data_IF_600969564216
#
_entry.id   IF_600969564216
#
_cell.length_a   1.000
_cell.length_b   1.000
_cell.length_c   1.000
_cell.angle_alpha   90.00
_cell.angle_beta   90.00
_cell.angle_gamma   90.00
#
_symmetry.space_group_name_H-M   'P 1'
#
loop_
_entity.id
_entity.type
_entity.pdbx_description
1 polymer ?
#
# COMPACT_ATOMS: atom_id res chain seq x y z
N UNK A 1 -64.20 2.48 10.72
CA UNK A 1 -63.67 3.91 10.61
C UNK A 1 -62.94 3.45 9.47
N UNK A 2 -63.58 4.27 8.36
CA UNK A 2 -63.17 4.35 7.05
C UNK A 2 -61.80 4.51 6.78
N UNK A 3 -60.75 4.10 6.52
CA UNK A 3 -59.31 4.72 6.43
C UNK A 3 -59.27 5.55 4.80
N UNK A 4 -59.39 6.57 4.89
CA UNK A 4 -59.30 7.41 3.93
C UNK A 4 -57.77 7.27 2.81
N UNK A 5 -57.87 6.96 1.73
CA UNK A 5 -56.65 7.01 0.76
C UNK A 5 -56.11 7.65 0.89
N UNK A 6 -54.88 7.55 0.77
CA UNK A 6 -53.84 8.81 0.25
C UNK A 6 -53.76 9.42 -0.71
N UNK A 7 -53.90 10.94 -0.17
CA UNK A 7 -54.47 11.56 -1.44
C UNK A 7 -53.15 12.03 -2.55
N UNK A 8 -53.26 10.93 -3.57
CA UNK A 8 -52.12 11.06 -4.38
C UNK A 8 -51.38 13.02 -4.74
N UNK A 9 -50.40 13.57 -4.56
CA UNK A 9 -50.13 14.71 -4.88
C UNK A 9 -50.09 14.91 -6.40
N UNK A 10 -51.46 15.33 -6.86
CA UNK A 10 -51.32 15.66 -8.15
C UNK A 10 -50.19 16.29 -8.83
N UNK A 11 -49.46 16.85 -9.68
CA UNK A 11 -48.35 17.97 -10.06
C UNK A 11 -49.64 18.77 -11.13
N UNK A 12 -49.14 19.88 -10.37
CA UNK A 12 -49.94 20.80 -10.77
C UNK A 12 -48.64 21.39 -12.14
N UNK A 13 -49.24 20.97 -13.71
CA UNK A 13 -48.85 20.60 -14.37
C UNK A 13 -48.83 21.85 -14.87
N UNK A 14 -47.58 23.29 -14.93
CA UNK A 14 -47.73 24.02 -15.49
C UNK A 14 -47.40 23.54 -17.13
N UNK A 15 -48.44 23.95 -18.35
CA UNK A 15 -47.98 23.53 -19.47
C UNK A 15 -46.52 24.01 -19.85
N UNK A 16 -46.31 25.13 -19.71
CA UNK A 16 -44.93 25.76 -20.43
C UNK A 16 -44.09 24.79 -19.75
N UNK A 17 -43.59 24.58 -18.35
CA UNK A 17 -42.53 23.94 -17.57
C UNK A 17 -42.32 22.52 -18.09
N UNK A 18 -43.28 21.75 -18.15
CA UNK A 18 -43.50 20.05 -18.57
C UNK A 18 -42.96 20.29 -20.51
N UNK A 19 -43.37 20.84 -21.30
CA UNK A 19 -42.96 21.16 -22.53
C UNK A 19 -41.00 21.72 -22.61
N UNK A 20 -41.05 22.68 -21.64
CA UNK A 20 -39.63 23.13 -21.60
C UNK A 20 -38.84 21.43 -21.09
N UNK A 21 -39.01 20.76 -20.65
CA UNK A 21 -38.83 19.45 -19.92
C UNK A 21 -38.99 18.67 -20.95
N UNK A 22 -39.73 18.26 -21.55
CA UNK A 22 -40.42 17.44 -22.49
C UNK A 22 -39.24 17.72 -24.31
N UNK A 23 -39.17 18.61 -24.56
CA UNK A 23 -37.96 19.48 -25.60
C UNK A 23 -36.67 19.61 -25.34
N UNK A 24 -36.31 20.14 -23.76
CA UNK A 24 -35.25 19.82 -23.57
C UNK A 24 -34.93 21.77 -23.74
N UNK A 25 -36.11 22.35 -24.52
CA UNK A 25 -35.53 23.88 -25.00
C UNK A 25 -37.13 24.63 -24.88
N UNK A 26 -36.47 25.66 -24.93
CA UNK A 26 -38.26 26.81 -24.78
C UNK A 26 -38.39 26.70 -25.99
N UNK A 27 -39.73 26.16 -25.92
CA UNK A 27 -40.61 27.06 -27.52
C UNK A 27 -40.54 28.03 -27.49
N UNK A 28 -40.49 29.64 -26.68
CA UNK A 28 -39.92 30.56 -27.42
C UNK A 28 -38.70 30.82 -28.25
N UNK A 29 -37.65 29.94 -27.43
CA UNK A 29 -36.24 29.86 -28.10
C UNK A 29 -36.20 29.13 -29.66
N UNK A 30 -37.26 27.96 -29.79
CA UNK A 30 -37.48 27.93 -30.76
C UNK A 30 -37.81 28.54 -31.84
N UNK A 31 -39.14 29.01 -31.61
CA UNK A 31 -39.90 30.13 -32.51
C UNK A 31 -38.39 31.39 -32.48
N UNK A 32 -37.86 31.55 -31.94
CA UNK A 32 -36.89 32.94 -31.85
C UNK A 32 -35.67 32.83 -33.38
N UNK A 33 -35.65 30.85 -33.07
CA UNK A 33 -34.34 30.87 -34.17
C UNK A 33 -35.01 30.98 -35.45
N UNK A 34 -36.24 30.24 -35.43
CA UNK A 34 -37.20 29.87 -36.93
C UNK A 34 -37.15 31.39 -37.36
N UNK A 35 -37.79 32.25 -36.00
CA UNK A 35 -37.52 34.01 -37.03
C UNK A 35 -36.11 34.16 -37.51
N UNK A 36 -34.98 34.12 -36.55
CA UNK A 36 -34.03 34.13 -37.18
C UNK A 36 -33.72 34.15 -38.73
N UNK A 37 -33.87 32.49 -38.46
CA UNK A 37 -33.69 31.85 -39.89
C UNK A 37 -34.49 32.63 -41.18
N UNK A 38 -35.78 32.58 -40.67
CA UNK A 38 -36.87 32.75 -41.99
C UNK A 38 -36.24 34.55 -42.10
N UNK A 39 -35.81 35.42 -41.73
CA UNK A 39 -35.61 36.91 -41.67
C UNK A 39 -33.87 36.79 -42.39
N UNK A 40 -32.90 35.47 -42.17
CA UNK A 40 -31.91 35.51 -42.81
C UNK A 40 -32.23 35.26 -44.45
N UNK A 41 -33.00 34.01 -44.57
CA UNK A 41 -33.35 33.62 -46.22
C UNK A 41 -33.95 34.71 -46.85
N UNK A 42 -34.69 35.86 -46.15
CA UNK A 42 -35.35 37.08 -46.72
C UNK A 42 -34.36 37.55 -47.29
N UNK A 43 -33.38 38.42 -46.56
CA UNK A 43 -32.46 39.16 -46.83
C UNK A 43 -31.53 38.25 -47.82
N UNK A 44 -31.46 37.37 -47.56
CA UNK A 44 -30.73 36.67 -48.58
C UNK A 44 -31.35 36.53 -50.06
N UNK A 45 -32.57 36.23 -50.35
CA UNK A 45 -32.95 36.32 -51.53
C UNK A 45 -33.25 37.62 -52.08
N UNK A 46 -33.60 38.66 -51.34
CA UNK A 46 -33.50 40.01 -52.04
C UNK A 46 -31.70 40.62 -52.20
N UNK A 47 -30.56 40.01 -51.36
CA UNK A 47 -29.44 40.17 -52.30
C UNK A 47 -28.96 39.68 -53.06
N UNK A 48 -29.92 38.38 -53.86
CA UNK A 48 -29.26 37.13 -55.03
C UNK A 48 -30.11 38.12 -56.16
N UNK A 49 -31.49 38.28 -55.82
CA UNK A 49 -31.79 39.39 -56.90
C UNK A 49 -31.27 40.75 -57.23
N UNK A 50 -30.78 41.19 -56.38
CA UNK A 50 -30.02 42.33 -56.34
C UNK A 50 -28.81 42.06 -57.58
N UNK A 51 -27.70 41.07 -56.73
CA UNK A 51 -26.94 40.48 -57.75
C UNK A 51 -27.04 40.13 -59.33
N UNK A 52 -28.50 39.64 -59.41
CA UNK A 52 -28.83 38.93 -60.54
C UNK A 52 -29.37 40.49 -61.25
N UNK A 53 -30.01 41.12 -60.80
CA UNK A 53 -30.40 42.39 -61.69
C UNK A 53 -28.84 43.34 -61.79
N UNK A 54 -28.23 43.51 -61.10
CA UNK A 54 -27.05 44.39 -61.37
C UNK A 54 -25.87 43.41 -62.62
N UNK A 55 -26.20 42.29 -62.27
CA UNK A 55 -25.22 41.64 -63.52
C UNK A 55 -25.88 41.14 -64.71
N UNK A 56 -27.29 41.20 -65.02
CA UNK A 56 -27.89 41.42 -66.17
C UNK A 56 -28.81 42.56 -66.66
N UNK A 57 -28.77 43.45 -65.67
CA UNK A 57 -29.66 44.50 -65.98
C UNK A 57 -28.78 45.68 -66.52
N UNK A 58 -27.05 45.56 -65.72
CA UNK A 58 -26.72 47.12 -65.74
C UNK A 58 -25.98 46.60 -66.97
N UNK A 59 -25.58 45.71 -67.10
CA UNK A 59 -24.41 45.10 -68.43
C UNK A 59 -25.07 45.44 -70.07
N UNK A 60 -26.46 45.25 -70.09
CA UNK A 60 -27.22 45.84 -71.16
C UNK A 60 -27.91 47.29 -71.26
N UNK A 61 -28.19 48.06 -70.08
CA UNK A 61 -28.28 49.40 -69.81
C UNK A 61 -27.06 50.42 -69.81
N UNK A 62 -25.86 50.11 -69.27
CA UNK A 62 -24.99 50.90 -68.79
C UNK A 62 -25.33 51.15 -67.69
N UNK A 63 -25.67 50.77 -66.73
CA UNK A 63 -25.92 51.13 -65.54
C UNK A 63 -27.01 52.07 -65.16
N UNK A 64 -27.81 53.16 -66.14
CA UNK A 64 -28.63 54.41 -66.37
C UNK A 64 -29.98 53.93 -65.24
N UNK A 65 -30.39 52.68 -64.69
CA UNK A 65 -31.65 52.52 -63.61
C UNK A 65 -30.92 52.14 -62.80
N UNK A 66 -29.58 51.88 -61.73
CA UNK A 66 -28.84 51.48 -60.84
C UNK A 66 -29.76 51.51 -59.37
N UNK A 67 -29.85 53.53 -59.76
CA UNK A 67 -30.42 54.16 -58.35
C UNK A 67 -32.07 53.48 -58.37
N UNK A 68 -32.57 53.32 -59.30
CA UNK A 68 -33.93 52.81 -59.22
C UNK A 68 -34.32 51.67 -58.57
N UNK A 69 -33.14 50.45 -59.36
CA UNK A 69 -33.62 48.90 -59.05
C UNK A 69 -33.40 49.23 -57.34
N UNK A 70 -32.10 49.90 -57.09
CA UNK A 70 -31.44 50.00 -55.53
C UNK A 70 -32.58 50.33 -54.53
N UNK A 71 -33.24 51.52 -54.89
CA UNK A 71 -34.70 51.60 -54.24
C UNK A 71 -35.98 51.17 -54.47
N UNK A 72 -36.19 50.13 -55.48
CA UNK A 72 -37.03 49.16 -55.73
C UNK A 72 -36.54 47.73 -55.15
N UNK A 73 -35.46 47.39 -54.41
CA UNK A 73 -35.65 46.08 -53.72
C UNK A 73 -35.86 46.87 -52.51
N UNK A 74 -34.82 48.16 -51.65
CA UNK A 74 -34.94 48.39 -50.44
C UNK A 74 -36.87 48.71 -50.06
N UNK A 75 -37.80 48.99 -50.94
CA UNK A 75 -39.07 49.05 -50.82
C UNK A 75 -39.39 47.01 -50.68
N UNK A 76 -38.83 46.69 -51.65
CA UNK A 76 -39.61 45.03 -51.76
C UNK A 76 -38.68 44.45 -50.55
N UNK A 77 -37.85 44.97 -50.12
CA UNK A 77 -37.18 44.18 -49.09
C UNK A 77 -37.75 44.71 -47.53
N UNK A 78 -38.27 45.49 -47.22
CA UNK A 78 -39.38 45.83 -46.52
C UNK A 78 -40.81 45.80 -46.22
N UNK A 79 -41.61 45.49 -47.74
CA UNK A 79 -42.58 45.00 -47.57
C UNK A 79 -42.73 43.07 -47.25
N UNK A 80 -41.42 42.51 -47.65
CA UNK A 80 -41.11 41.34 -47.27
C UNK A 80 -40.81 41.24 -45.51
N UNK A 81 -40.20 41.95 -45.61
CA UNK A 81 -39.90 42.16 -43.76
C UNK A 81 -41.25 41.99 -42.97
N UNK A 82 -41.70 43.18 -43.83
CA UNK A 82 -43.35 43.17 -42.79
C UNK A 82 -44.62 42.47 -43.29
N UNK A 83 -44.15 41.34 -44.27
CA UNK A 83 -45.24 40.62 -44.07
C UNK A 83 -44.59 39.12 -43.37
N UNK A 84 -43.29 38.98 -43.60
CA UNK A 84 -42.25 38.00 -42.24
C UNK A 84 -43.24 38.42 -41.07
N UNK A 85 -42.70 38.88 -40.68
CA UNK A 85 -42.65 39.62 -39.33
C UNK A 85 -44.17 39.32 -38.81
N UNK A 86 -45.53 39.87 -39.47
CA UNK A 86 -46.94 39.39 -39.18
C UNK A 86 -47.25 38.03 -39.55
N UNK A 87 -46.34 37.37 -40.39
CA UNK A 87 -47.18 35.95 -40.85
C UNK A 87 -46.19 35.33 -39.13
N UNK A 88 -44.84 35.30 -39.24
CA UNK A 88 -44.51 34.91 -38.33
C UNK A 88 -44.93 35.16 -36.56
N UNK A 89 -45.26 36.12 -36.60
CA UNK A 89 -46.37 36.35 -35.17
C UNK A 89 -47.65 35.71 -35.25
N UNK A 90 -48.58 35.26 -36.05
CA UNK A 90 -49.33 34.37 -36.56
C UNK A 90 -48.80 33.04 -36.00
N UNK A 91 -47.80 32.88 -36.41
CA UNK A 91 -47.60 31.31 -36.80
C UNK A 91 -46.94 30.89 -35.24
N UNK A 92 -46.10 32.10 -34.54
CA UNK A 92 -45.89 31.85 -33.33
C UNK A 92 -47.27 31.57 -32.48
N UNK A 93 -48.10 32.52 -32.66
CA UNK A 93 -49.40 32.37 -31.43
C UNK A 93 -49.93 30.84 -31.87
N UNK A 94 -50.26 30.27 -33.30
CA UNK A 94 -50.63 29.46 -33.15
C UNK A 94 -50.28 27.94 -33.14
N UNK A 95 -48.58 28.33 -32.89
CA UNK A 95 -47.63 26.98 -32.44
C UNK A 95 -47.68 26.79 -30.94
N UNK A 96 -47.56 28.08 -29.95
CA UNK A 96 -47.87 28.18 -28.79
C UNK A 96 -49.15 27.26 -28.45
N UNK A 97 -50.55 28.53 -28.96
CA UNK A 97 -51.88 27.40 -28.81
C UNK A 97 -52.04 26.16 -29.08
N UNK A 98 -51.58 25.46 -30.21
CA UNK A 98 -52.08 24.23 -30.77
C UNK A 98 -51.10 23.35 -30.95
N UNK A 99 -49.94 23.57 -31.29
CA UNK A 99 -48.80 22.65 -31.33
C UNK A 99 -48.20 22.35 -30.05
N UNK A 100 -48.17 23.46 -28.92
CA UNK A 100 -47.48 23.37 -27.51
C UNK A 100 -48.38 23.14 -26.56
N UNK A 101 -50.05 23.04 -26.80
CA UNK A 101 -50.83 23.58 -25.61
C UNK A 101 -50.92 21.70 -25.52
N UNK A 102 -51.13 21.73 -24.31
CA UNK A 102 -51.50 20.60 -23.67
C UNK A 102 -52.94 20.98 -23.32
N UNK A 103 -54.07 19.72 -23.73
CA UNK A 103 -55.45 20.32 -23.26
C UNK A 103 -55.43 20.14 -21.70
N UNK A 104 -55.97 21.28 -21.03
CA UNK A 104 -56.57 21.08 -19.72
C UNK A 104 -57.27 19.57 -19.17
N UNK A 105 -58.25 19.10 -20.13
CA UNK A 105 -58.21 17.72 -20.06
C UNK A 105 -57.51 16.58 -19.55
N UNK A 106 -56.59 16.64 -20.00
CA UNK A 106 -55.48 16.12 -19.96
C UNK A 106 -54.61 15.68 -18.56
N UNK A 107 -55.24 16.65 -17.36
CA UNK A 107 -54.35 17.10 -16.03
C UNK A 107 -55.07 16.03 -15.31
N UNK A 108 -56.09 15.25 -15.73
CA UNK A 108 -56.36 14.06 -15.26
C UNK A 108 -55.51 12.24 -15.13
N UNK A 109 -55.05 12.75 -16.68
CA UNK A 109 -54.38 11.24 -17.12
C UNK A 109 -52.55 11.96 -16.61
N UNK A 110 -52.04 11.17 -16.08
CA UNK A 110 -50.74 11.38 -15.45
C UNK A 110 -49.70 11.14 -16.76
N UNK A 111 -49.62 12.73 -17.21
CA UNK A 111 -48.22 12.61 -18.47
C UNK A 111 -46.92 12.68 -17.79
N UNK A 112 -46.60 11.08 -17.87
CA UNK A 112 -45.17 10.57 -17.65
C UNK A 112 -44.21 11.19 -19.24
N UNK A 113 -43.14 11.37 -18.23
CA UNK A 113 -42.05 11.98 -19.31
C UNK A 113 -41.35 10.53 -19.70
N UNK A 114 -40.72 10.21 -20.13
CA UNK A 114 -40.06 9.50 -20.99
C UNK A 114 -38.93 9.05 -19.66
N UNK A 115 -38.37 9.53 -18.82
CA UNK A 115 -37.43 9.26 -17.89
C UNK A 115 -38.00 9.60 -16.21
N UNK A 116 -38.99 9.91 -16.09
CA UNK A 116 -40.31 9.60 -14.67
C UNK A 116 -41.05 7.87 -15.00
N UNK A 117 -40.51 7.02 -16.00
CA UNK A 117 -41.45 5.87 -16.20
C UNK A 117 -41.04 4.63 -14.76
N UNK A 118 -39.84 5.20 -14.11
CA UNK A 118 -39.36 4.46 -13.09
C UNK A 118 -39.33 5.45 -11.36
N UNK A 119 -40.05 6.00 -11.72
CA UNK A 119 -40.32 7.09 -10.85
C UNK A 119 -41.63 6.73 -9.97
N UNK A 120 -41.92 6.47 -8.88
CA UNK A 120 -42.68 6.32 -8.10
C UNK A 120 -43.25 7.55 -7.46
N UNK A 121 -44.65 8.12 -7.88
CA UNK A 121 -44.79 9.52 -7.26
C UNK A 121 -45.55 9.04 -5.89
N UNK A 122 -46.46 7.74 -5.84
CA UNK A 122 -46.54 7.55 -4.89
C UNK A 122 -46.11 7.66 -3.19
N UNK A 123 -44.88 7.79 -3.26
CA UNK A 123 -43.37 7.86 -2.07
C UNK A 123 -44.23 9.41 -1.43
N UNK A 124 -44.54 8.69 0.41
CA UNK A 124 -44.46 10.02 0.93
C UNK A 124 -42.97 11.00 1.38
N UNK A 125 -43.58 12.07 2.14
CA UNK A 125 -41.99 12.97 2.39
C UNK A 125 -41.60 11.72 3.34
N UNK A 126 -42.63 11.00 4.43
CA UNK A 126 -41.96 10.41 5.74
C UNK A 126 -40.91 9.10 4.42
N UNK A 127 -41.11 8.74 3.44
CA UNK A 127 -40.22 7.36 2.90
C UNK A 127 -39.33 7.83 2.45
N UNK A 128 -39.10 9.32 2.06
CA UNK A 128 -37.93 10.25 1.81
C UNK A 128 -36.65 10.16 2.83
N UNK A 129 -37.54 10.27 3.96
CA UNK A 129 -36.48 10.92 5.11
C UNK A 129 -36.10 9.14 5.97
N UNK A 130 -36.82 8.40 5.27
CA UNK A 130 -36.09 6.90 5.53
C UNK A 130 -35.69 6.63 4.98
N UNK A 131 -35.18 6.80 3.51
CA UNK A 131 -34.34 6.62 2.29
C UNK A 131 -33.08 7.68 2.98
N UNK A 132 -33.13 8.82 3.50
CA UNK A 132 -32.38 9.68 3.88
C UNK A 132 -31.48 8.62 5.28
N UNK A 133 -32.00 8.43 6.06
CA UNK A 133 -31.66 7.70 7.16
C UNK A 133 -30.75 6.13 7.28
N UNK A 134 -31.37 5.42 5.79
CA UNK A 134 -30.51 4.37 5.39
C UNK A 134 -29.45 4.67 4.90
N UNK A 135 -29.28 5.88 3.84
CA UNK A 135 -27.97 6.56 3.41
C UNK A 135 -27.02 6.55 4.13
N UNK A 136 -27.56 7.54 5.49
CA UNK A 136 -26.65 8.14 6.42
C UNK A 136 -25.80 6.87 7.46
N UNK A 137 -26.88 5.66 7.53
CA UNK A 137 -26.23 4.51 8.09
C UNK A 137 -25.73 3.57 7.42
N UNK A 138 -25.57 3.71 6.10
CA UNK A 138 -24.74 3.37 4.92
C UNK A 138 -23.87 3.72 4.74
N UNK A 139 -23.54 5.16 5.27
CA UNK A 139 -22.35 6.12 5.06
C UNK A 139 -21.44 5.67 6.61
N UNK A 140 -21.71 6.07 7.17
CA UNK A 140 -21.19 5.42 8.81
C UNK A 140 -21.13 4.13 8.63
N UNK A 141 -21.71 2.94 8.13
CA UNK A 141 -20.88 1.45 7.95
C UNK A 141 -19.87 1.50 6.85
N UNK A 142 -20.15 2.35 5.92
CA UNK A 142 -18.77 2.30 5.08
C UNK A 142 -17.52 2.84 5.57
N UNK A 143 -17.70 3.68 6.63
CA UNK A 143 -16.26 4.47 7.00
C UNK A 143 -15.90 3.56 7.80
N UNK A 144 -16.67 2.90 9.13
CA UNK A 144 -16.28 2.12 9.88
C UNK A 144 -15.60 0.76 9.00
N UNK A 145 -16.45 -0.11 7.94
CA UNK A 145 -15.52 -0.80 7.32
C UNK A 145 -13.95 0.19 6.49
N UNK A 146 -14.13 0.86 6.17
CA UNK A 146 -12.99 1.14 5.72
C UNK A 146 -11.98 1.27 7.04
N UNK A 147 -12.07 1.83 8.12
CA UNK A 147 -10.97 1.89 9.17
C UNK A 147 -10.80 0.91 9.72
N UNK A 148 -11.76 -0.31 9.56
CA UNK A 148 -11.13 -1.78 10.14
C UNK A 148 -10.07 -2.57 9.21
N UNK A 149 -10.57 -1.88 7.75
CA UNK A 149 -9.79 -2.20 6.29
C UNK A 149 -8.30 -2.02 6.53
N UNK A 150 -8.06 -0.97 6.96
CA UNK A 150 -6.82 0.08 7.21
C UNK A 150 -6.08 -0.57 8.12
N UNK A 151 -6.66 -0.74 9.49
CA UNK A 151 -6.00 -1.75 10.23
C UNK A 151 -5.52 -3.14 10.14
N UNK A 152 -6.32 -4.10 9.56
CA UNK A 152 -6.12 -4.73 9.42
C UNK A 152 -4.68 -5.09 8.28
N UNK A 153 -4.55 -3.81 7.14
CA UNK A 153 -3.74 -4.35 6.37
C UNK A 153 -2.54 -3.84 7.46
N UNK A 154 -2.35 -3.30 8.18
CA UNK A 154 -1.09 -2.52 9.32
C UNK A 154 -1.05 -3.46 9.13
N UNK A 155 -1.66 -4.35 10.38
CA UNK A 155 -1.56 -5.71 11.38
C UNK A 155 -0.87 -6.76 10.19
N UNK A 156 -1.32 -7.04 9.28
CA UNK A 156 -0.51 -7.61 8.40
C UNK A 156 0.74 -7.24 7.92
N UNK A 157 1.12 -5.97 7.48
CA UNK A 157 2.30 -5.50 7.30
C UNK A 157 3.10 -5.71 8.51
N UNK A 158 2.68 -5.23 9.32
CA UNK A 158 3.56 -6.02 10.82
C UNK A 158 3.84 -7.15 11.29
N UNK A 159 2.95 -8.23 10.66
CA UNK A 159 3.17 -9.65 10.74
C UNK A 159 4.17 -10.50 9.38
N UNK A 160 3.83 -9.97 8.38
CA UNK A 160 4.67 -9.76 7.66
C UNK A 160 6.49 -9.45 7.58
N UNK A 161 6.72 -8.40 8.70
CA UNK A 161 7.84 -8.00 8.74
C UNK A 161 8.32 -8.99 9.89
N UNK A 162 7.63 -9.26 10.54
CA UNK A 162 7.81 -10.71 11.58
C UNK A 162 8.56 -11.50 11.10
N UNK A 163 7.58 -12.33 10.25
CA UNK A 163 7.77 -13.04 9.22
C UNK A 163 8.73 -13.09 8.48
N UNK A 164 9.52 -11.84 8.07
CA UNK A 164 10.82 -11.84 7.73
C UNK A 164 12.20 -12.28 8.38
N UNK A 165 11.87 -11.34 9.60
CA UNK A 165 13.09 -11.51 10.78
C UNK A 165 13.04 -12.73 11.22
N UNK A 166 11.79 -13.61 11.25
CA UNK A 166 12.06 -14.62 11.59
C UNK A 166 12.97 -15.75 10.54
N UNK A 167 12.54 -15.85 9.22
CA UNK A 167 13.07 -16.23 8.42
C UNK A 167 14.56 -15.99 8.08
N UNK A 168 14.95 -14.85 8.60
CA UNK A 168 16.36 -13.95 9.24
C UNK A 168 17.22 -15.00 9.69
N UNK A 169 16.61 -14.96 10.86
CA UNK A 169 17.37 -15.45 11.88
C UNK A 169 17.26 -17.24 11.86
N UNK A 170 16.08 -18.09 10.66
CA UNK A 170 16.07 -19.10 10.57
C UNK A 170 17.28 -19.53 9.72
N UNK A 171 17.79 -19.12 8.83
CA UNK A 171 18.76 -19.11 7.84
C UNK A 171 20.14 -18.67 8.60
N UNK A 172 20.14 -17.91 9.42
CA UNK A 172 21.41 -18.00 10.41
C UNK A 172 21.52 -19.15 11.47
N UNK A 173 20.69 -19.81 12.12
CA UNK A 173 20.83 -20.60 12.52
C UNK A 173 21.21 -22.15 11.34
N UNK A 174 20.14 -22.09 10.53
CA UNK A 174 20.69 -22.88 9.24
C UNK A 174 22.53 -23.44 8.68
N UNK A 175 22.71 -22.06 8.75
CA UNK A 175 23.93 -21.73 8.64
C UNK A 175 24.66 -22.29 10.07
N UNK A 176 24.67 -21.87 10.46
CA UNK A 176 25.08 -22.53 11.75
C UNK A 176 24.91 -23.93 12.51
N UNK A 177 24.06 -24.44 12.01
CA UNK A 177 23.99 -26.20 12.32
C UNK A 177 24.82 -26.36 10.87
N UNK A 178 24.65 -25.74 9.16
CA UNK A 178 25.89 -26.32 8.31
C UNK A 178 26.87 -26.41 8.69
N UNK A 179 27.40 -25.24 9.48
CA UNK A 179 28.76 -25.05 10.11
C UNK A 179 29.23 -26.01 10.71
N UNK A 180 28.06 -26.39 12.07
CA UNK A 180 28.85 -27.13 12.85
C UNK A 180 28.63 -28.70 12.42
N UNK A 181 28.26 -29.38 11.11
CA UNK A 181 27.99 -30.39 10.67
C UNK A 181 29.36 -30.46 9.55
N UNK A 182 29.80 -29.65 9.21
CA UNK A 182 31.18 -29.28 8.90
C UNK A 182 32.75 -29.51 9.94
N UNK A 183 31.92 -28.99 10.79
CA UNK A 183 33.30 -29.13 12.10
C UNK A 183 33.35 -31.07 12.09
N UNK A 184 34.82 -31.26 12.39
CA UNK A 184 34.93 -32.75 13.23
C UNK A 184 34.21 -32.80 14.43
N UNK A 185 33.82 -31.70 14.89
CA UNK A 185 32.87 -32.53 16.35
C UNK A 185 31.51 -32.25 16.02
N UNK A 186 31.08 -32.45 15.09
CA UNK A 186 29.73 -33.06 15.23
C UNK A 186 29.56 -34.77 15.37
N UNK A 187 28.24 -34.81 15.97
CA UNK A 187 27.30 -34.30 16.82
C UNK A 187 27.63 -33.34 18.31
N UNK A 188 27.58 -32.11 18.16
CA UNK A 188 27.92 -31.49 19.33
C UNK A 188 27.99 -32.02 21.10
N UNK A 189 26.77 -32.12 21.00
CA UNK A 189 25.76 -33.14 22.17
C UNK A 189 26.62 -34.57 22.22
N UNK A 190 26.84 -35.87 21.64
CA UNK A 190 27.69 -36.16 21.89
C UNK A 190 29.03 -36.31 21.96
N UNK A 191 30.12 -35.11 21.10
CA UNK A 191 31.08 -35.09 21.49
C UNK A 191 31.33 -34.61 22.88
N UNK A 192 30.01 -33.62 23.70
CA UNK A 192 30.52 -32.95 24.71
C UNK A 192 29.90 -34.29 25.92
N UNK A 193 29.19 -35.13 25.84
CA UNK A 193 28.66 -36.09 26.45
C UNK A 193 30.29 -37.19 26.89
N UNK A 194 30.24 -37.43 25.34
CA UNK A 194 32.15 -38.11 25.33
C UNK A 194 32.84 -37.20 26.26
N UNK A 195 33.47 -36.22 25.93
CA UNK A 195 34.18 -35.05 26.97
C UNK A 195 34.04 -35.08 28.48
N UNK A 196 32.87 -34.90 29.09
CA UNK A 196 32.54 -34.81 30.09
C UNK A 196 32.35 -36.35 31.16
N UNK A 197 32.06 -37.55 29.94
CA UNK A 197 32.99 -38.92 30.57
C UNK A 197 34.18 -39.33 30.72
N UNK A 198 34.77 -38.61 29.32
CA UNK A 198 36.06 -39.30 29.67
C UNK A 198 37.28 -38.02 30.90
N UNK A 199 36.46 -36.71 31.37
CA UNK A 199 36.97 -35.87 32.11
C UNK A 199 36.37 -36.60 33.32
N UNK A 200 35.20 -37.11 33.36
CA UNK A 200 34.99 -37.86 34.73
C UNK A 200 35.89 -39.40 34.97
N UNK A 201 36.48 -39.49 34.33
CA UNK A 201 37.29 -41.24 33.98
C UNK A 201 38.31 -40.75 34.25
N UNK A 202 38.64 -39.84 33.71
CA UNK A 202 40.45 -39.20 34.38
C UNK A 202 40.24 -38.38 35.50
N UNK A 203 39.29 -38.02 36.41
CA UNK A 203 39.07 -37.59 37.55
C UNK A 203 39.40 -39.00 38.59
N UNK A 204 38.58 -40.02 38.27
CA UNK A 204 38.75 -41.16 38.80
C UNK A 204 39.78 -41.98 38.64
N UNK A 205 40.57 -41.93 37.51
CA UNK A 205 42.12 -41.91 37.54
C UNK A 205 42.95 -41.02 38.31
N UNK A 206 42.66 -39.52 38.45
CA UNK A 206 43.45 -39.12 39.17
C UNK A 206 42.92 -39.19 40.62
N UNK A 207 42.54 -39.33 41.07
CA UNK A 207 41.49 -39.76 42.68
C UNK A 207 42.45 -41.17 43.22
N UNK A 208 42.18 -41.89 42.07
CA UNK A 208 42.88 -43.32 42.33
C UNK A 208 44.60 -42.91 42.19
N UNK A 209 45.18 -42.40 41.52
CA UNK A 209 46.52 -42.32 41.49
C UNK A 209 47.36 -41.45 42.66
N UNK A 210 45.87 -40.55 43.00
CA UNK A 210 46.56 -39.69 44.22
C UNK A 210 46.00 -40.79 45.71
N UNK A 211 45.54 -41.59 45.59
CA UNK A 211 45.46 -42.66 46.87
C UNK A 211 46.37 -43.63 46.55
N UNK A 212 46.94 -44.01 45.32
CA UNK A 212 48.18 -44.79 45.66
C UNK A 212 49.49 -43.68 46.01
N UNK A 213 49.32 -42.39 45.94
CA UNK A 213 50.30 -42.09 46.15
C UNK A 213 50.05 -41.73 47.43
N UNK A 214 49.18 -41.74 48.08
CA UNK A 214 48.90 -42.06 49.58
C UNK A 214 49.52 -42.82 50.21
N UNK A 215 49.16 -43.89 49.22
CA UNK A 215 49.46 -45.82 50.10
C UNK A 215 51.22 -45.61 49.42
N UNK A 216 51.57 -45.42 49.02
CA UNK A 216 53.40 -45.01 48.58
C UNK A 216 53.66 -44.23 49.44
N UNK A 217 54.54 -44.87 50.76
CA UNK A 217 54.96 -43.85 51.15
C UNK A 217 56.35 -43.45 50.49
N UNK A 218 56.78 -42.01 50.39
CA UNK A 218 57.87 -41.48 50.11
C UNK A 218 59.38 -42.42 50.42
N UNK A 219 59.14 -43.06 51.19
CA UNK A 219 60.29 -44.51 51.72
C UNK A 219 60.31 -45.30 50.87
N UNK A 220 58.98 -46.15 50.23
CA UNK A 220 59.70 -47.24 49.47
C UNK A 220 59.59 -47.09 47.82
N UNK A 221 59.39 -45.93 47.42
CA UNK A 221 60.08 -45.28 46.35
C UNK A 221 61.88 -45.43 46.46
N UNK A 222 62.19 -44.34 47.68
CA UNK A 222 63.52 -44.98 47.69
C UNK A 222 63.96 -46.02 48.29
N UNK A 223 63.20 -47.40 48.95
CA UNK A 223 63.50 -48.19 48.65
C UNK A 223 63.65 -49.48 47.59
N UNK A 224 63.13 -49.26 46.41
CA UNK A 224 63.84 -49.79 45.18
C UNK A 224 64.60 -48.80 44.07
N UNK A 225 64.81 -47.61 44.86
CA UNK A 225 66.03 -46.84 44.16
C UNK A 225 67.39 -47.59 44.92
N UNK A 226 67.11 -47.71 46.45
CA UNK A 226 68.08 -48.09 47.35
C UNK A 226 68.31 -49.55 46.82
N UNK A 227 67.27 -50.38 46.54
CA UNK A 227 67.65 -51.90 45.91
C UNK A 227 68.39 -52.23 44.85
N UNK A 228 68.28 -50.80 44.09
CA UNK A 228 68.50 -51.11 42.64
C UNK A 228 70.04 -50.65 43.11
N UNK A 229 70.36 -49.40 44.15
CA UNK A 229 71.35 -48.60 43.91
C UNK A 229 72.26 -49.93 44.76
N UNK A 230 71.46 -51.11 45.73
CA UNK A 230 72.51 -51.74 46.54
C UNK A 230 73.00 -53.03 45.29
N UNK A 231 72.08 -53.47 44.03
CA UNK A 231 72.31 -54.07 43.19
C UNK A 231 73.77 -53.82 41.79
N UNK A 232 73.64 -52.22 42.25
CA UNK A 232 74.68 -51.70 41.43
C UNK A 232 75.81 -51.45 42.39
N UNK A 233 75.44 -51.33 43.57
CA UNK A 233 77.11 -51.24 44.36
C UNK A 233 77.44 -52.76 44.45
N UNK A 234 76.37 -53.88 45.04
CA UNK A 234 76.85 -55.12 44.80
C UNK A 234 77.75 -55.64 43.64
N UNK A 235 77.14 -55.04 42.44
CA UNK A 235 77.23 -55.66 40.79
C UNK A 235 78.73 -54.46 40.79
N UNK A 236 79.28 -53.40 41.34
CA UNK A 236 80.43 -52.88 41.24
C UNK A 236 81.48 -53.35 43.01
N UNK A 237 80.90 -53.77 43.94
CA UNK A 237 81.68 -54.15 44.59
C UNK A 237 82.17 -55.71 44.68
N UNK A 238 81.59 -56.33 43.28
CA UNK A 238 82.14 -58.08 42.99
C UNK A 238 82.63 -57.76 41.94
N UNK A 239 82.54 -56.25 41.08
CA UNK A 239 83.29 -55.76 39.90
C UNK A 239 84.95 -54.99 40.41
N UNK A 240 84.54 -54.48 41.83
CA UNK A 240 86.00 -54.11 42.05
C UNK A 240 86.85 -54.81 43.33
N UNK A 241 86.07 -55.88 43.56
CA UNK A 241 86.94 -57.18 44.22
C UNK A 241 87.57 -57.99 43.03
N UNK A 242 87.01 -58.07 41.67
CA UNK A 242 87.57 -58.50 40.81
C UNK A 242 88.32 -58.22 39.96
N UNK A 243 88.47 -56.62 40.42
CA UNK A 243 89.64 -55.71 39.71
C UNK A 243 90.46 -55.24 40.32
N UNK A 244 90.27 -55.29 42.11
CA UNK A 244 91.28 -55.11 42.76
C UNK A 244 92.32 -56.19 43.47
N UNK A 245 91.52 -57.54 42.50
CA UNK A 245 92.71 -58.78 42.53
C UNK A 245 93.06 -58.56 40.84
N UNK A 246 92.88 -57.60 39.95
CA UNK A 246 93.62 -57.81 38.57
C UNK A 246 94.21 -56.43 37.97
N UNK A 247 94.23 -55.73 38.57
CA UNK A 247 94.55 -54.06 38.53
C UNK A 247 95.69 -53.20 39.47
N UNK A 248 96.70 -54.02 40.40
CA UNK A 248 97.83 -53.53 40.51
C UNK A 248 98.71 -52.85 38.60
N UNK A 249 97.80 -51.99 38.17
CA UNK A 249 98.63 -51.24 37.55
C UNK A 249 97.40 -50.21 36.96
N UNK A 250 98.33 -49.11 37.29
CA UNK A 250 97.77 -47.69 36.05
C UNK A 250 96.92 -46.95 35.98
N UNK A 251 96.41 -45.68 36.36
CA UNK A 251 96.45 -44.27 35.98
C UNK A 251 95.21 -44.08 35.09
N UNK A 252 94.37 -43.26 35.70
CA UNK A 252 94.13 -41.67 35.41
C UNK A 252 94.26 -41.56 33.83
N UNK A 253 93.48 -40.23 33.94
CA UNK A 253 91.72 -39.71 33.94
C UNK A 253 91.50 -38.60 32.67
N UNK A 254 90.01 -38.00 33.03
CA UNK A 254 89.09 -37.12 32.69
C UNK A 254 88.79 -36.87 31.27
N UNK A 255 87.64 -35.97 30.36
CA UNK A 255 86.32 -35.73 30.83
C UNK A 255 85.91 -35.59 29.57
N UNK A 256 84.39 -35.24 29.32
CA UNK A 256 83.85 -34.43 28.15
C UNK A 256 82.47 -33.88 28.70
N UNK A 257 81.92 -32.65 28.75
CA UNK A 257 80.77 -32.25 29.22
C UNK A 257 80.14 -31.30 28.07
N UNK A 258 78.88 -31.23 27.57
CA UNK A 258 77.76 -30.15 26.61
C UNK A 258 78.25 -29.58 25.72
N UNK A 259 77.23 -29.31 25.39
CA UNK A 259 75.96 -28.90 25.10
C UNK A 259 75.44 -27.98 23.53
N UNK A 260 74.36 -28.09 22.46
CA UNK A 260 73.95 -27.16 21.58
C UNK A 260 72.40 -26.74 21.91
N UNK A 261 72.05 -25.68 21.95
CA UNK A 261 70.58 -25.50 21.41
C UNK A 261 70.89 -24.26 20.16
N UNK A 262 69.77 -24.17 19.16
CA UNK A 262 69.45 -23.39 18.18
C UNK A 262 67.87 -23.34 18.27
N UNK A 263 67.38 -21.74 17.96
CA UNK A 263 66.41 -21.39 17.60
C UNK A 263 66.53 -20.54 16.66
N UNK A 264 65.58 -20.34 15.71
CA UNK A 264 65.61 -18.86 14.45
C UNK A 264 64.36 -19.48 14.03
N UNK A 265 63.52 -18.21 14.59
CA UNK A 265 62.45 -17.47 13.28
C UNK A 265 61.78 -18.52 12.74
N UNK A 266 60.44 -17.59 11.77
CA UNK A 266 60.09 -16.55 11.54
C UNK A 266 58.84 -15.77 10.38
N UNK A 267 58.07 -14.66 11.07
CA UNK A 267 56.94 -14.37 9.38
C UNK A 267 55.80 -14.74 9.26
N UNK A 268 55.24 -14.23 8.20
CA UNK A 268 54.50 -13.18 7.84
C UNK A 268 53.50 -12.63 7.55
N UNK A 269 52.53 -11.57 7.08
CA UNK A 269 51.70 -10.92 6.24
C UNK A 269 50.24 -11.35 6.39
N UNK A 270 49.24 -10.76 5.86
CA UNK A 270 48.95 -9.67 5.17
C UNK A 270 47.61 -8.72 5.38
N UNK A 271 47.60 -7.78 5.02
CA UNK A 271 46.47 -6.82 4.31
C UNK A 271 44.93 -6.53 4.05
N UNK A 272 44.57 -5.08 4.26
CA UNK A 272 43.76 -4.32 3.43
C UNK A 272 42.04 -4.25 3.85
N UNK A 273 41.79 -2.79 4.53
CA UNK A 273 40.63 -1.78 3.58
C UNK A 273 39.45 -2.44 3.45
N UNK A 274 38.36 -1.69 3.89
CA UNK A 274 37.05 -1.43 3.46
C UNK A 274 36.62 -0.21 3.99
N UNK A 275 36.16 0.70 2.72
CA UNK A 275 35.11 2.23 3.19
C UNK A 275 33.62 2.15 3.62
N UNK A 276 33.53 2.62 4.52
CA UNK A 276 31.91 2.86 4.84
C UNK A 276 31.46 4.07 4.50
N UNK A 277 30.20 4.34 3.50
CA UNK A 277 29.10 5.31 3.02
C UNK A 277 28.45 5.12 4.29
N UNK A 278 27.99 6.77 4.63
CA UNK A 278 26.78 7.02 5.29
C UNK A 278 25.86 7.72 4.42
N UNK A 279 24.40 7.52 4.34
CA UNK A 279 23.26 7.89 3.55
C UNK A 279 22.66 7.80 4.95
N UNK A 280 21.88 8.85 5.11
CA UNK A 280 20.58 9.28 5.78
C UNK A 280 19.91 10.91 5.76
N UNK A 281 19.20 10.31 4.50
CA UNK A 281 17.89 10.50 4.70
C UNK A 281 17.40 12.06 5.23
N UNK A 282 17.02 13.31 3.87
CA UNK A 282 16.74 14.64 3.76
C UNK A 282 15.38 14.76 4.84
N UNK A 283 15.71 15.71 5.60
CA UNK A 283 14.77 16.97 6.30
C UNK A 283 13.19 16.72 6.35
N UNK A 284 12.65 16.98 5.12
CA UNK A 284 11.37 17.45 4.60
C UNK A 284 10.28 15.77 4.76
N UNK A 285 10.75 15.07 4.82
CA UNK A 285 9.41 13.59 4.65
C UNK A 285 9.36 13.66 6.53
N UNK A 286 10.40 13.76 7.35
CA UNK A 286 9.93 13.76 8.66
C UNK A 286 9.07 14.54 9.22
N UNK A 287 9.13 15.88 8.20
CA UNK A 287 7.66 16.81 8.60
C UNK A 287 6.65 16.42 8.38
N UNK A 288 6.76 16.14 7.24
CA UNK A 288 4.96 15.43 7.01
C UNK A 288 3.95 14.46 7.72
N UNK A 289 4.92 13.40 7.82
CA UNK A 289 5.03 12.49 8.99
C UNK A 289 4.63 12.58 10.53
N UNK A 290 4.80 13.86 10.69
CA UNK A 290 4.69 14.44 12.11
C UNK A 290 3.16 15.42 12.41
N UNK A 291 3.00 16.15 10.80
CA UNK A 291 1.76 16.25 11.00
C UNK A 291 0.40 15.75 10.89
N UNK A 292 0.62 14.22 10.35
CA UNK A 292 -0.18 13.09 10.21
C UNK A 292 -0.26 12.28 11.43
N UNK A 293 0.59 12.38 12.43
CA UNK A 293 0.31 11.71 13.16
C UNK A 293 -0.65 12.97 14.30
N UNK A 294 -0.17 13.91 14.29
CA UNK A 294 -1.06 15.21 15.17
C UNK A 294 -2.51 15.19 15.61
N UNK A 295 -2.66 15.00 13.48
CA UNK A 295 -4.18 15.13 13.49
C UNK A 295 -5.24 13.38 14.17
N UNK A 296 -4.01 12.28 13.74
CA UNK A 296 -4.71 11.16 14.06
C UNK A 296 -5.06 11.05 15.81
N UNK A 297 -4.49 12.10 16.75
CA UNK A 297 -4.43 11.73 18.12
C UNK A 297 -5.14 12.95 18.27
N UNK A 298 -5.76 13.89 17.99
CA UNK A 298 -6.83 14.83 17.70
C UNK A 298 -8.45 14.09 17.44
N UNK A 299 -8.37 13.09 16.65
CA UNK A 299 -9.74 12.35 16.66
C UNK A 299 -9.67 11.31 17.41
N UNK A 300 -8.81 10.78 17.95
CA UNK A 300 -8.64 9.85 19.02
C UNK A 300 -8.72 9.73 20.38
N UNK A 301 -9.42 11.02 20.62
CA UNK A 301 -9.63 10.98 22.50
C UNK A 301 -10.32 10.04 22.79
N UNK A 302 -10.33 9.63 24.20
CA UNK A 302 -10.84 8.33 24.66
C UNK A 302 -12.36 7.87 24.87
N UNK A 303 -12.72 9.52 24.78
CA UNK A 303 -14.26 9.34 24.89
C UNK A 303 -15.22 8.24 23.32
N UNK A 304 -14.32 9.21 22.49
CA UNK A 304 -14.76 8.88 21.11
C UNK A 304 -14.89 7.22 20.59
N UNK A 305 -13.85 6.30 21.09
CA UNK A 305 -13.01 5.56 20.94
C UNK A 305 -14.03 3.96 22.00
N UNK A 306 -14.47 4.93 22.83
CA UNK A 306 -15.23 4.65 23.94
C UNK A 306 -16.85 4.51 23.67
N UNK A 307 -17.28 5.84 22.93
CA UNK A 307 -18.74 5.48 22.47
C UNK A 307 -18.66 4.54 20.97
N UNK A 308 -17.71 4.23 20.39
CA UNK A 308 -17.49 3.33 19.59
C UNK A 308 -17.79 1.95 20.03
N UNK A 309 -17.17 1.55 20.97
CA UNK A 309 -17.17 0.04 21.53
C UNK A 309 -18.93 -0.16 22.10
N UNK A 310 -18.78 0.49 23.12
CA UNK A 310 -20.54 0.56 23.37
C UNK A 310 -21.52 0.30 22.14
N UNK A 311 -21.70 0.78 21.14
CA UNK A 311 -22.76 0.93 20.14
C UNK A 311 -22.24 -0.67 19.48
N UNK A 312 -20.97 -1.08 19.60
CA UNK A 312 -20.76 -2.18 18.61
C UNK A 312 -20.83 -3.49 19.68
N UNK A 313 -20.87 -3.62 20.48
CA UNK A 313 -21.45 -4.41 21.50
C UNK A 313 -22.81 -4.71 21.83
N UNK A 314 -23.58 -3.31 21.88
CA UNK A 314 -25.03 -3.17 21.71
C UNK A 314 -25.90 -3.51 20.79
N UNK A 315 -25.12 -3.66 19.84
CA UNK A 315 -25.69 -3.89 18.31
C UNK A 315 -25.95 -5.65 18.32
N UNK A 316 -24.43 -6.51 18.62
CA UNK A 316 -24.87 -7.36 18.77
C UNK A 316 -25.97 -8.57 20.00
N UNK A 317 -26.68 -7.44 20.64
CA UNK A 317 -27.50 -8.58 21.81
C UNK A 317 -28.92 -7.97 21.44
N UNK A 318 -29.16 -7.62 20.23
CA UNK A 318 -30.69 -7.34 19.80
C UNK A 318 -30.90 -8.28 18.57
N UNK A 319 -30.02 -9.22 18.44
CA UNK A 319 -30.51 -10.45 17.43
C UNK A 319 -30.94 -11.60 18.42
N UNK A 320 -31.61 -11.86 19.21
CA UNK A 320 -31.63 -12.58 20.12
C UNK A 320 -33.54 -12.57 20.30
#
# INVERSE_FOLDING_TARGET
>A
MSKKAPSKKKREIFPLDFITELFGLSPTEFLDELFDSANIVSTSVTDAIQEYLDTEYNKKYEGKYKDEIETGICKLENLYQDAIDQSTDVLQLYFINNCLSIPNNISEIELHLPYEKDLDFSINDNDEIKIDNEIKKIKEMIIAKKYINTLAKNAIKQEKEKVEKLKKIKLEIDKLRTSEKQSPVFPLHESLSFLVKNTNELELLMERTKKEYKDVSFEDMFSEERKRAKYINNSITSQLNFFNQMMNSSQSPFNNSDSNLIVDNTTLNSNNRLKRSEDYLTSDENKKYAEEYRVLTSITTKENAQWVLDNLLNANTNEG
#
